data_IF_916177453448
#
_entry.id   IF_916177453448
#
_cell.length_a   1.000
_cell.length_b   1.000
_cell.length_c   1.000
_cell.angle_alpha   90.00
_cell.angle_beta   90.00
_cell.angle_gamma   90.00
#
_symmetry.space_group_name_H-M   'P 1'
#
loop_
_entity.id
_entity.type
_entity.pdbx_description
1 polymer ?
#
# COMPACT_ATOMS: atom_id res chain seq x y z
N UNK A 1 -4.89 -25.63 -1.90
CA UNK A 1 -4.87 -24.96 -0.33
C UNK A 1 -3.40 -23.62 -0.23
N UNK A 2 -2.45 -23.72 -0.10
CA UNK A 2 -1.38 -22.92 -0.40
C UNK A 2 -1.70 -21.79 -1.43
N UNK A 3 -2.36 -21.69 -2.47
CA UNK A 3 -1.90 -20.63 -3.60
C UNK A 3 -3.71 -19.78 -2.78
N UNK A 4 -4.31 -20.73 -2.61
CA UNK A 4 -5.57 -20.15 -1.85
C UNK A 4 -5.42 -18.73 -0.85
N UNK A 5 -4.73 -19.54 -0.03
CA UNK A 5 -4.26 -18.54 1.44
C UNK A 5 -3.28 -17.68 1.19
N UNK A 6 -2.17 -17.81 0.04
CA UNK A 6 -1.63 -16.36 -0.17
C UNK A 6 -2.28 -15.88 -1.04
N UNK A 7 -3.71 -15.88 -2.02
CA UNK A 7 -4.31 -14.77 -2.28
C UNK A 7 -5.08 -14.17 -1.42
N UNK A 8 -5.67 -14.73 -0.23
CA UNK A 8 -6.36 -14.38 0.62
C UNK A 8 -5.94 -13.37 1.69
N UNK A 9 -4.26 -13.57 1.40
CA UNK A 9 -3.34 -12.79 2.24
C UNK A 9 -2.83 -11.28 1.59
N UNK A 10 -2.79 -11.54 -0.05
CA UNK A 10 -2.37 -10.74 -0.26
C UNK A 10 -3.79 -9.55 -0.35
N UNK A 11 -5.21 -10.12 -0.79
CA UNK A 11 -6.21 -9.35 -0.10
C UNK A 11 -6.34 -8.71 0.73
N UNK A 12 -6.38 -9.49 1.97
CA UNK A 12 -6.13 -8.70 3.01
C UNK A 12 -5.27 -7.56 3.16
N UNK A 13 -4.07 -7.55 2.56
CA UNK A 13 -2.95 -6.54 3.33
C UNK A 13 -3.38 -5.89 1.79
N UNK A 14 -3.57 -5.96 0.68
CA UNK A 14 -4.35 -4.70 0.20
C UNK A 14 -5.72 -4.14 0.71
N UNK A 15 -6.29 -4.99 1.34
CA UNK A 15 -7.67 -3.81 1.81
C UNK A 15 -7.26 -3.23 3.00
N UNK A 16 -6.43 -3.90 3.77
CA UNK A 16 -5.90 -2.64 4.94
C UNK A 16 -5.21 -1.48 4.38
N UNK A 17 -4.10 -1.42 3.46
CA UNK A 17 -3.38 -0.31 2.60
C UNK A 17 -4.42 0.82 1.95
N UNK A 18 -5.36 -0.06 1.37
CA UNK A 18 -6.88 0.87 0.85
C UNK A 18 -7.83 1.94 1.98
N UNK A 19 -8.03 1.11 3.35
CA UNK A 19 -8.14 1.48 4.46
C UNK A 19 -7.61 2.32 5.14
N UNK A 20 -5.94 2.62 5.30
CA UNK A 20 -5.35 3.61 5.63
C UNK A 20 -4.85 4.51 4.84
N UNK A 21 -4.46 4.30 3.52
CA UNK A 21 -4.27 5.54 2.50
C UNK A 21 -4.74 6.30 1.96
N UNK A 22 -6.15 5.65 2.41
CA UNK A 22 -7.40 6.38 1.33
C UNK A 22 -7.54 6.27 -0.26
N UNK A 23 -6.30 5.66 -0.58
CA UNK A 23 -5.88 5.01 -1.82
C UNK A 23 -7.47 4.51 -2.11
N UNK A 24 -7.66 4.27 -4.00
CA UNK A 24 -8.74 3.11 -4.40
C UNK A 24 -8.10 1.94 -4.77
N UNK A 25 -8.61 1.02 -4.60
CA UNK A 25 -8.20 -0.46 -4.61
C UNK A 25 -7.28 -0.63 -6.09
N UNK A 26 -7.87 -0.18 -6.88
CA UNK A 26 -6.82 -0.14 -8.05
C UNK A 26 -5.67 0.42 -7.94
N UNK A 27 -5.54 1.45 -7.64
CA UNK A 27 -4.03 1.60 -7.49
C UNK A 27 -3.33 0.57 -6.20
N UNK A 28 -3.54 0.46 -5.18
CA UNK A 28 -2.82 -0.35 -4.46
C UNK A 28 -2.51 -1.76 -5.21
N UNK A 29 -3.22 -2.16 -5.77
CA UNK A 29 -3.18 -3.23 -6.28
C UNK A 29 -2.14 -3.31 -7.40
N UNK A 30 -2.01 -1.98 -8.31
CA UNK A 30 -0.68 -2.01 -9.02
C UNK A 30 0.64 -1.71 -8.38
N UNK A 31 0.37 -0.79 -7.06
CA UNK A 31 1.61 -0.74 -6.50
C UNK A 31 2.19 -2.09 -5.62
N UNK A 32 1.05 -2.84 -5.54
CA UNK A 32 1.57 -4.47 -5.05
C UNK A 32 1.89 -5.43 -5.62
N UNK A 33 1.73 -4.96 -7.44
CA UNK A 33 2.38 -6.13 -8.24
C UNK A 33 4.22 -6.21 -8.29
N UNK A 34 4.13 -5.10 -8.05
CA UNK A 34 5.82 -4.92 -8.25
C UNK A 34 6.05 -4.16 -6.93
N UNK A 35 7.51 -4.20 -6.56
CA UNK A 35 8.05 -3.41 -5.34
C UNK A 35 8.49 -2.10 -5.88
N UNK A 36 7.25 -0.61 -5.54
CA UNK A 36 7.48 0.50 -5.47
C UNK A 36 8.32 1.22 -4.55
N UNK A 37 9.58 1.62 -5.01
CA UNK A 37 9.98 2.54 -3.95
C UNK A 37 9.53 3.83 -3.90
N UNK A 38 9.42 4.26 -2.64
CA UNK A 38 8.95 6.36 -2.27
C UNK A 38 9.58 7.27 -1.71
N UNK A 39 10.36 7.48 -1.97
CA UNK A 39 10.68 8.90 -0.95
C UNK A 39 9.96 9.46 0.41
N UNK A 40 9.86 10.18 1.00
CA UNK A 40 9.44 9.86 2.13
C UNK A 40 8.49 10.96 1.50
N UNK A 41 8.25 12.03 1.05
CA UNK A 41 7.43 13.18 0.07
C UNK A 41 6.52 12.21 -0.65
N UNK A 42 6.96 11.00 -1.83
CA UNK A 42 6.03 10.47 -2.11
C UNK A 42 5.11 9.38 -1.15
N UNK A 43 5.47 9.24 -0.39
CA UNK A 43 4.70 8.16 0.78
C UNK A 43 3.56 9.03 1.59
N UNK A 44 4.41 10.15 2.03
CA UNK A 44 3.25 11.29 2.82
C UNK A 44 2.19 11.27 1.66
N UNK A 45 2.54 11.68 -0.02
CA UNK A 45 1.73 11.99 -0.62
C UNK A 45 0.49 11.17 -1.00
N UNK A 46 1.14 9.69 -0.70
CA UNK A 46 0.53 8.47 -0.92
C UNK A 46 -0.54 7.99 0.17
N UNK A 47 -0.47 8.76 2.33
CA UNK A 47 -1.45 8.71 2.63
C UNK A 47 -0.48 7.40 3.56
N UNK A 48 0.86 7.16 3.22
CA UNK A 48 1.29 6.00 4.10
C UNK A 48 1.97 6.93 5.25
N UNK A 49 2.46 7.93 5.17
CA UNK A 49 3.23 9.02 6.64
C UNK A 49 2.64 9.90 6.46
N UNK A 50 2.33 10.44 7.59
CA UNK A 50 1.45 11.63 7.57
C UNK A 50 1.88 12.94 8.04
N UNK A 51 3.43 12.90 8.06
CA UNK A 51 4.07 13.91 8.58
C UNK A 51 6.01 13.51 8.20
N UNK A 52 6.31 13.92 6.96
CA UNK A 52 7.44 14.13 7.01
C UNK A 52 8.49 15.80 8.13
N UNK A 53 8.95 14.83 9.26
CA UNK A 53 9.84 16.07 9.55
C UNK A 53 11.15 16.99 9.04
N UNK A 54 11.47 18.16 9.22
CA UNK A 54 12.49 18.70 8.39
C UNK A 54 13.25 19.43 9.71
N UNK A 55 15.01 19.23 9.90
CA UNK A 55 16.04 19.95 10.41
C UNK A 55 16.15 20.87 10.32
#
# INVERSE_FOLDING_TARGET
>A
LEAEELLKMRETITRVYVQRTGKPLWVISEDMERDVFMSAAEAQAHGIVDLVAVE
#
